data_IF_898802132577
#
_entry.id   IF_898802132577
#
_cell.length_a   1.000
_cell.length_b   1.000
_cell.length_c   1.000
_cell.angle_alpha   90.00
_cell.angle_beta   90.00
_cell.angle_gamma   90.00
#
_symmetry.space_group_name_H-M   'P 1'
#
loop_
_entity.id
_entity.type
_entity.pdbx_description
1 polymer ?
#
# COMPACT_ATOMS: atom_id res chain seq x y z
N UNK A 1 -12.78 20.02 -23.77
CA UNK A 1 -12.77 20.35 -22.21
C UNK A 1 -13.64 21.31 -21.87
N UNK A 2 -14.90 21.34 -21.47
CA UNK A 2 -15.82 22.35 -20.72
C UNK A 2 -15.33 23.15 -19.86
N UNK A 3 -14.58 22.82 -18.85
CA UNK A 3 -13.72 23.61 -17.69
C UNK A 3 -12.37 23.31 -17.49
N UNK A 4 -12.18 24.43 -17.93
CA UNK A 4 -10.47 24.38 -17.32
C UNK A 4 -10.30 24.30 -15.61
N UNK A 5 -9.51 23.72 -15.46
CA UNK A 5 -9.06 23.03 -13.82
C UNK A 5 -8.01 24.34 -13.49
N UNK A 6 -8.05 25.03 -12.33
CA UNK A 6 -7.64 26.11 -12.04
C UNK A 6 -7.71 25.97 -10.67
N UNK A 7 -6.32 26.25 -9.58
CA UNK A 7 -6.12 26.28 -8.37
C UNK A 7 -6.06 27.86 -8.24
N UNK A 8 -7.28 28.77 -7.57
CA UNK A 8 -7.03 29.72 -7.12
C UNK A 8 -6.51 30.38 -5.91
N UNK A 9 -5.50 31.28 -6.05
CA UNK A 9 -4.77 32.01 -4.70
C UNK A 9 -5.90 32.72 -4.09
N UNK A 10 -6.61 32.62 -2.97
CA UNK A 10 -7.72 32.75 -2.47
C UNK A 10 -7.29 33.38 -1.07
N UNK A 11 -6.34 32.70 -0.51
CA UNK A 11 -5.68 34.02 0.50
C UNK A 11 -5.98 35.73 1.20
N UNK A 12 -6.04 35.87 1.68
CA UNK A 12 -6.50 37.23 2.20
C UNK A 12 -7.56 37.65 1.28
N UNK A 13 -7.88 37.55 0.12
CA UNK A 13 -8.93 37.76 -1.27
C UNK A 13 -10.26 37.76 -0.11
N UNK A 14 -10.83 38.69 -0.50
CA UNK A 14 -12.50 39.33 -0.58
C UNK A 14 -13.50 38.17 -1.37
N UNK A 15 -13.80 37.56 0.04
CA UNK A 15 -15.34 36.68 -1.38
C UNK A 15 -16.62 36.83 -0.38
N UNK A 16 -17.86 36.94 -1.12
CA UNK A 16 -19.20 37.13 -0.71
C UNK A 16 -19.45 35.58 -0.90
N UNK A 17 -20.64 35.23 0.24
CA UNK A 17 -21.09 34.00 0.54
C UNK A 17 -22.79 35.35 0.38
N UNK A 18 -23.86 34.71 -0.42
CA UNK A 18 -25.03 35.16 -0.39
C UNK A 18 -26.20 33.81 -0.25
N UNK A 19 -26.31 34.35 1.38
CA UNK A 19 -27.34 33.02 2.06
C UNK A 19 -26.56 32.31 2.88
N UNK A 20 -27.67 31.59 3.36
CA UNK A 20 -27.22 31.12 4.92
C UNK A 20 -27.93 29.50 5.26
N UNK A 21 -27.41 28.96 5.86
CA UNK A 21 -27.67 27.28 6.32
C UNK A 21 -26.79 26.36 5.97
N UNK A 22 -27.18 25.37 5.72
CA UNK A 22 -26.20 24.41 6.28
C UNK A 22 -24.95 24.32 4.72
N UNK A 23 -25.69 24.03 3.95
CA UNK A 23 -24.94 24.45 2.22
C UNK A 23 -24.06 25.33 2.56
N UNK A 24 -24.42 26.74 3.13
CA UNK A 24 -23.33 27.89 2.39
C UNK A 24 -22.46 27.54 3.80
N UNK A 25 -22.72 27.05 5.12
CA UNK A 25 -22.07 26.61 5.91
C UNK A 25 -20.70 25.95 5.59
N UNK A 26 -21.03 24.93 4.96
CA UNK A 26 -20.27 23.89 4.14
C UNK A 26 -19.27 24.81 3.35
N UNK A 27 -19.65 25.39 2.03
CA UNK A 27 -18.60 26.50 1.68
C UNK A 27 -17.98 26.98 2.41
N UNK A 28 -18.30 28.29 3.40
CA UNK A 28 -17.84 29.11 3.95
C UNK A 28 -16.53 28.45 4.73
N UNK A 29 -16.62 27.00 5.28
CA UNK A 29 -15.52 26.61 6.27
C UNK A 29 -14.46 26.09 4.92
N UNK A 30 -14.84 26.01 4.06
CA UNK A 30 -13.79 25.53 3.38
C UNK A 30 -13.03 26.92 2.69
N UNK A 31 -13.72 27.48 2.35
CA UNK A 31 -13.67 29.23 2.42
C UNK A 31 -12.30 29.45 3.52
N UNK A 32 -12.82 29.28 4.10
CA UNK A 32 -11.60 30.23 5.76
C UNK A 32 -10.68 28.75 5.87
N UNK A 33 -10.72 27.25 5.37
CA UNK A 33 -9.40 26.84 5.26
C UNK A 33 -8.52 27.34 4.28
N UNK A 34 -8.88 27.43 3.16
CA UNK A 34 -8.36 28.72 2.08
C UNK A 34 -7.54 29.83 1.99
N UNK A 35 -8.45 30.39 3.35
CA UNK A 35 -7.91 31.60 4.07
C UNK A 35 -8.49 33.12 3.45
N UNK A 36 -9.32 32.54 2.74
CA UNK A 36 -10.08 33.81 2.41
C UNK A 36 -10.80 34.83 3.35
N UNK A 37 -11.40 36.03 3.23
CA UNK A 37 -11.54 36.95 4.00
C UNK A 37 -13.22 36.68 3.37
N UNK A 38 -14.05 36.21 3.92
CA UNK A 38 -15.25 36.14 4.03
C UNK A 38 -16.42 37.09 4.48
N UNK A 39 -17.12 36.86 3.50
CA UNK A 39 -18.37 38.21 4.15
C UNK A 39 -19.51 37.40 3.70
N UNK A 40 -19.65 37.20 4.61
CA UNK A 40 -21.64 36.43 4.96
C UNK A 40 -22.98 37.42 4.58
N UNK A 41 -23.49 37.33 3.72
CA UNK A 41 -24.91 38.25 3.96
C UNK A 41 -26.50 37.75 3.49
N UNK A 42 -27.64 37.74 4.22
CA UNK A 42 -28.78 37.25 3.56
C UNK A 42 -28.89 37.35 2.54
N UNK A 43 -30.20 37.40 1.83
CA UNK A 43 -30.46 37.46 0.25
C UNK A 43 -30.97 38.86 0.21
N UNK A 44 -31.65 39.46 1.06
CA UNK A 44 -32.32 40.64 1.07
C UNK A 44 -31.46 41.95 1.08
N UNK A 45 -30.14 41.23 1.87
CA UNK A 45 -28.85 42.53 1.86
C UNK A 45 -28.06 42.47 0.93
N UNK A 46 -28.66 41.51 -0.16
CA UNK A 46 -27.76 41.80 -1.75
C UNK A 46 -27.93 42.75 -2.36
N UNK A 47 -26.77 43.52 -2.55
CA UNK A 47 -26.72 44.80 -3.91
C UNK A 47 -25.55 44.44 -4.50
N UNK A 48 -25.55 44.46 -5.86
CA UNK A 48 -24.67 44.07 -7.30
C UNK A 48 -23.40 44.89 -7.01
N UNK A 49 -22.96 46.35 -6.30
CA UNK A 49 -22.37 46.83 -5.83
C UNK A 49 -21.13 46.11 -4.77
N UNK A 50 -21.97 45.35 -4.24
CA UNK A 50 -21.28 44.44 -3.17
C UNK A 50 -19.89 43.43 -4.11
N UNK A 51 -20.29 43.05 -5.41
CA UNK A 51 -19.09 42.29 -6.25
C UNK A 51 -17.93 43.38 -6.73
N UNK A 52 -17.67 44.61 -6.10
CA UNK A 52 -16.85 45.49 -6.85
C UNK A 52 -16.18 44.79 -6.27
N UNK A 53 -15.91 44.87 -5.37
CA UNK A 53 -14.64 44.31 -4.15
C UNK A 53 -14.42 43.00 -3.70
N UNK A 54 -14.85 41.69 -4.35
CA UNK A 54 -14.67 40.89 -4.29
C UNK A 54 -14.07 40.06 -5.84
N UNK A 55 -13.86 38.91 -5.29
CA UNK A 55 -13.12 38.01 -6.50
C UNK A 55 -13.87 36.74 -6.91
N UNK A 56 -14.78 36.83 -5.61
CA UNK A 56 -15.45 35.00 -5.71
C UNK A 56 -16.93 35.43 -5.52
N UNK A 57 -18.10 34.98 -5.41
CA UNK A 57 -19.11 35.17 -4.93
C UNK A 57 -20.03 34.03 -4.90
N UNK A 58 -20.61 33.63 -4.13
CA UNK A 58 -21.15 31.85 -3.94
C UNK A 58 -22.72 32.59 -3.46
N UNK A 59 -23.98 32.55 -4.47
CA UNK A 59 -25.05 31.77 -4.03
C UNK A 59 -25.53 30.56 -3.36
N UNK A 60 -25.96 30.97 -2.43
CA UNK A 60 -26.27 29.77 -2.00
C UNK A 60 -27.74 30.00 -1.53
N UNK A 61 -28.77 30.37 -1.47
CA UNK A 61 -30.25 30.59 -1.14
C UNK A 61 -31.35 30.11 -1.84
N UNK A 62 -32.47 30.03 -1.10
CA UNK A 62 -33.54 29.10 -1.83
C UNK A 62 -34.19 30.13 -2.98
N UNK A 63 -34.39 31.14 -2.82
CA UNK A 63 -34.53 32.14 -4.26
C UNK A 63 -34.07 31.76 -5.62
N UNK A 64 -34.26 31.27 -6.54
CA UNK A 64 -33.41 30.92 -7.42
C UNK A 64 -33.82 32.39 -8.29
N UNK A 65 -34.81 33.49 -8.37
CA UNK A 65 -34.49 34.69 -8.86
C UNK A 65 -33.69 35.45 -8.47
N UNK A 66 -33.41 35.58 -6.94
CA UNK A 66 -32.61 36.33 -6.76
C UNK A 66 -30.98 35.31 -6.73
N UNK A 67 -30.68 34.15 -7.01
CA UNK A 67 -29.57 33.49 -7.13
C UNK A 67 -28.98 33.93 -9.15
N UNK A 68 -30.46 34.09 -9.32
CA UNK A 68 -29.56 34.59 -10.51
C UNK A 68 -29.14 35.86 -10.49
N UNK A 69 -30.00 36.90 -10.23
CA UNK A 69 -29.41 38.15 -9.90
C UNK A 69 -27.85 38.39 -9.58
N UNK A 70 -27.26 37.37 -8.44
CA UNK A 70 -26.13 37.57 -8.51
C UNK A 70 -25.42 36.78 -9.31
N UNK A 71 -25.89 35.99 -10.27
CA UNK A 71 -25.06 35.30 -10.87
C UNK A 71 -24.97 36.63 -12.61
N UNK A 72 -25.91 36.68 -12.80
CA UNK A 72 -25.73 37.94 -13.74
C UNK A 72 -24.83 39.41 -13.28
N UNK A 73 -25.54 39.92 -12.25
CA UNK A 73 -24.17 40.85 -11.70
C UNK A 73 -22.59 40.72 -11.34
N UNK A 74 -22.63 39.27 -11.24
CA UNK A 74 -20.91 38.52 -11.41
C UNK A 74 -20.82 38.67 -12.70
N UNK A 75 -21.28 38.37 -13.56
CA UNK A 75 -20.63 37.99 -14.75
C UNK A 75 -20.58 39.40 -15.68
N UNK A 76 -21.27 40.15 -15.30
CA UNK A 76 -20.76 41.73 -15.99
C UNK A 76 -19.90 42.22 -15.57
N UNK A 77 -19.74 42.02 -14.08
CA UNK A 77 -17.91 42.96 -13.23
C UNK A 77 -17.20 41.33 -13.62
N UNK A 78 -17.57 40.59 -14.57
CA UNK A 78 -16.18 39.47 -14.27
C UNK A 78 -15.98 38.47 -13.51
N UNK A 79 -16.83 38.45 -12.15
CA UNK A 79 -16.51 37.87 -11.08
C UNK A 79 -16.67 36.20 -11.09
N UNK A 80 -16.00 36.05 -10.30
CA UNK A 80 -15.91 33.89 -10.40
C UNK A 80 -17.21 33.53 -9.56
N UNK A 81 -18.40 33.12 -9.79
CA UNK A 81 -19.63 32.90 -9.55
C UNK A 81 -20.23 30.97 -9.42
N UNK A 82 -20.13 31.25 -8.37
CA UNK A 82 -20.97 29.87 -7.72
C UNK A 82 -22.78 29.35 -7.59
N UNK A 83 -23.29 29.40 -8.00
CA UNK A 83 -24.75 29.17 -7.58
C UNK A 83 -24.89 27.73 -7.24
N UNK A 84 -24.67 27.52 -6.09
CA UNK A 84 -25.05 26.11 -5.19
C UNK A 84 -26.70 25.42 -6.05
N UNK A 85 -26.41 24.33 -6.43
CA UNK A 85 -27.47 23.31 -7.05
C UNK A 85 -27.59 24.05 -8.45
N UNK A 86 -27.44 24.87 -8.83
CA UNK A 86 -27.74 25.23 -10.17
C UNK A 86 -26.21 25.54 -11.11
N UNK A 87 -25.94 24.13 -11.76
CA UNK A 87 -24.38 24.87 -12.92
C UNK A 87 -24.96 25.65 -13.53
N UNK A 88 -25.81 25.61 -14.87
CA UNK A 88 -25.97 26.98 -15.89
C UNK A 88 -25.21 28.09 -15.00
N UNK A 89 -25.96 28.25 -13.98
CA UNK A 89 -25.34 30.02 -13.37
C UNK A 89 -24.33 29.44 -12.70
N UNK A 90 -23.19 28.74 -12.91
CA UNK A 90 -21.82 28.40 -12.20
C UNK A 90 -21.14 28.91 -13.83
N UNK A 91 -20.17 30.07 -12.90
CA UNK A 91 -18.65 30.31 -13.94
C UNK A 91 -17.67 29.34 -13.56
N UNK A 92 -17.40 28.86 -12.28
CA UNK A 92 -16.73 27.69 -12.01
C UNK A 92 -17.78 26.22 -10.71
N UNK A 93 -16.71 25.12 -10.91
CA UNK A 93 -17.57 24.23 -9.68
C UNK A 93 -16.59 23.75 -8.68
N UNK A 94 -17.30 23.40 -7.61
CA UNK A 94 -16.28 22.79 -6.27
C UNK A 94 -15.91 21.67 -6.47
N UNK A 95 -14.78 20.97 -6.68
CA UNK A 95 -14.16 19.58 -6.92
C UNK A 95 -14.40 18.89 -5.69
N UNK A 96 -14.76 17.63 -6.05
CA UNK A 96 -13.80 16.89 -4.88
C UNK A 96 -12.61 17.06 -4.23
N UNK A 97 -12.14 16.83 -3.34
CA UNK A 97 -10.35 17.61 -2.83
C UNK A 97 -10.08 15.97 -2.11
N UNK A 98 -8.81 15.72 -2.43
CA UNK A 98 -8.05 14.71 -1.66
C UNK A 98 -7.13 16.28 -0.82
N UNK A 99 -6.84 16.37 0.25
CA UNK A 99 -5.99 17.51 0.79
C UNK A 99 -4.79 16.71 1.45
N UNK A 100 -3.49 17.23 1.01
CA UNK A 100 -2.27 16.88 1.39
C UNK A 100 -1.33 18.37 1.59
N UNK A 101 -1.99 19.34 1.64
CA UNK A 101 -1.54 20.44 1.45
C UNK A 101 0.17 20.40 2.23
N UNK A 102 1.18 21.12 1.39
CA UNK A 102 0.72 21.70 0.16
C UNK A 102 0.15 21.36 -1.09
N UNK A 103 -0.04 19.79 -1.07
CA UNK A 103 -0.08 18.85 -2.60
C UNK A 103 -1.66 19.08 -2.20
N UNK A 104 -2.53 19.23 -3.60
CA UNK A 104 -3.95 19.18 -3.73
C UNK A 104 -3.83 18.29 -4.61
N UNK A 105 -5.27 17.34 -4.68
CA UNK A 105 -5.96 16.67 -6.06
C UNK A 105 -7.09 16.90 -5.89
N UNK A 106 -7.77 17.69 -7.32
CA UNK A 106 -9.25 18.30 -7.65
C UNK A 106 -9.43 17.22 -8.18
N UNK A 107 -10.83 16.94 -8.13
CA UNK A 107 -11.54 15.49 -9.00
C UNK A 107 -12.73 16.31 -9.46
N UNK A 108 -13.08 16.44 -10.91
CA UNK A 108 -14.67 17.12 -10.92
C UNK A 108 -15.13 15.78 -12.50
N UNK A 109 -16.09 15.74 -12.21
CA UNK A 109 -16.98 15.07 -13.40
C UNK A 109 -17.83 16.14 -14.43
N UNK A 110 -17.45 17.47 -13.71
CA UNK A 110 -18.15 18.55 -14.31
C UNK A 110 -19.88 18.66 -14.04
N UNK A 111 -20.33 18.07 -13.22
CA UNK A 111 -21.42 18.53 -12.92
C UNK A 111 -22.12 17.13 -12.90
N UNK A 112 -21.82 16.27 -14.17
CA UNK A 112 -22.66 15.31 -14.54
C UNK A 112 -22.24 13.74 -13.55
N UNK A 113 -21.38 13.31 -12.55
CA UNK A 113 -21.83 12.33 -12.23
C UNK A 113 -20.99 12.71 -10.49
N UNK A 114 -21.71 13.23 -10.27
CA UNK A 114 -20.73 13.63 -8.18
C UNK A 114 -20.70 12.79 -7.71
N UNK A 115 -21.40 11.64 -7.64
CA UNK A 115 -21.31 10.14 -6.68
C UNK A 115 -19.51 9.44 -6.88
N UNK A 116 -19.49 9.88 -8.77
CA UNK A 116 -18.27 9.00 -9.29
C UNK A 116 -16.96 9.69 -8.97
N UNK A 117 -17.26 10.99 -9.14
CA UNK A 117 -16.35 12.07 -8.82
C UNK A 117 -15.78 11.23 -7.15
N UNK A 118 -16.45 11.48 -5.68
CA UNK A 118 -16.63 10.93 -4.37
C UNK A 118 -16.05 9.78 -4.92
N UNK A 119 -16.27 8.36 -5.45
CA UNK A 119 -15.28 7.18 -5.45
C UNK A 119 -14.07 7.47 -6.24
N UNK A 120 -14.28 7.88 -7.26
CA UNK A 120 -12.57 8.65 -7.37
C UNK A 120 -11.44 8.97 -6.64
N UNK A 121 -12.21 9.84 -5.48
CA UNK A 121 -11.38 11.13 -4.28
C UNK A 121 -11.14 9.44 -2.83
N UNK A 122 -12.22 8.72 -3.18
CA UNK A 122 -11.96 7.92 -1.42
C UNK A 122 -10.97 6.68 -2.45
N UNK A 123 -10.56 6.32 -3.25
CA UNK A 123 -9.94 5.47 -3.83
C UNK A 123 -8.63 6.21 -3.91
N UNK A 124 -8.30 7.59 -4.95
CA UNK A 124 -6.87 8.60 -4.72
C UNK A 124 -6.37 8.77 -3.39
N UNK A 125 -7.15 9.23 -2.62
CA UNK A 125 -7.31 9.29 -0.93
C UNK A 125 -6.49 7.90 -0.01
N UNK A 126 -6.72 6.85 -0.62
CA UNK A 126 -6.65 5.98 0.01
C UNK A 126 -5.16 5.07 -0.35
N UNK A 127 -4.80 6.00 -1.83
CA UNK A 127 -3.47 5.61 -2.57
C UNK A 127 -2.55 6.92 -1.88
N UNK A 128 -2.95 7.70 -1.62
CA UNK A 128 -2.09 8.90 -1.48
C UNK A 128 -1.33 8.46 0.44
N UNK A 129 -0.09 8.71 0.31
CA UNK A 129 0.39 8.62 1.65
C UNK A 129 0.00 9.98 2.56
N UNK A 130 -0.34 10.03 3.95
CA UNK A 130 -0.58 11.20 4.46
C UNK A 130 0.84 11.87 5.09
N UNK A 131 1.82 11.13 4.59
CA UNK A 131 3.20 12.28 4.59
C UNK A 131 3.45 12.96 3.31
N UNK A 132 2.63 12.98 2.54
CA UNK A 132 3.12 13.43 1.05
C UNK A 132 3.34 15.17 0.84
N UNK A 133 2.62 15.47 2.24
CA UNK A 133 2.34 16.99 2.42
C UNK A 133 3.94 17.38 2.45
N UNK A 134 4.03 17.17 3.88
CA UNK A 134 4.98 17.16 4.65
C UNK A 134 6.44 17.43 3.43
N UNK A 135 6.37 16.06 2.84
CA UNK A 135 7.50 15.81 1.98
C UNK A 135 7.27 16.66 0.87
N UNK A 136 6.50 17.82 0.16
CA UNK A 136 6.03 18.41 -0.53
C UNK A 136 6.92 19.41 0.52
N UNK A 137 6.40 20.05 1.42
CA UNK A 137 7.00 21.32 2.25
C UNK A 137 8.44 21.09 2.46
N UNK A 138 8.73 19.94 2.76
CA UNK A 138 10.70 20.02 2.65
C UNK A 138 11.01 20.51 1.31
N UNK A 139 10.92 19.22 0.40
CA UNK A 139 11.11 19.99 -0.75
C UNK A 139 11.15 21.12 -1.28
N UNK A 140 10.18 21.69 -0.92
CA UNK A 140 9.76 23.42 -1.20
C UNK A 140 10.73 24.27 -0.77
N UNK A 141 11.18 24.28 0.49
CA UNK A 141 12.55 25.15 1.47
C UNK A 141 14.01 24.79 1.17
N UNK A 142 13.71 23.42 0.33
CA UNK A 142 15.42 23.67 -0.37
C UNK A 142 15.05 23.85 -1.93
N UNK A 143 14.64 24.40 -2.33
CA UNK A 143 14.50 24.84 -3.84
C UNK A 143 14.85 25.79 -4.20
N UNK A 144 15.60 26.91 -3.72
CA UNK A 144 16.47 27.79 -4.06
C UNK A 144 17.36 27.12 -3.93
N UNK A 145 18.06 26.79 -2.51
CA UNK A 145 19.20 26.35 -2.38
C UNK A 145 19.44 25.34 -3.74
N UNK A 146 18.97 24.23 -4.34
CA UNK A 146 19.19 23.76 -5.32
C UNK A 146 19.44 24.49 -6.71
N UNK A 147 18.38 25.28 -6.43
CA UNK A 147 18.93 26.66 -7.88
C UNK A 147 20.62 27.22 -7.96
N UNK A 148 20.71 27.31 -6.70
CA UNK A 148 22.05 27.80 -6.62
C UNK A 148 23.03 26.53 -7.12
N UNK A 149 22.92 25.42 -6.69
CA UNK A 149 24.02 24.67 -6.89
C UNK A 149 24.07 23.81 -7.92
N UNK A 150 22.23 23.76 -8.83
CA UNK A 150 22.23 23.04 -9.97
C UNK A 150 21.64 23.53 -10.89
N UNK A 151 22.26 24.10 -11.92
CA UNK A 151 21.92 25.10 -12.78
C UNK A 151 21.12 25.06 -13.60
N UNK A 152 21.31 23.63 -14.17
CA UNK A 152 20.32 22.95 -15.68
C UNK A 152 19.12 22.64 -14.96
N UNK A 153 17.83 22.92 -15.82
CA UNK A 153 16.26 22.40 -15.18
C UNK A 153 16.69 20.67 -15.34
N UNK A 154 17.20 20.10 -16.60
CA UNK A 154 17.59 19.05 -15.96
C UNK A 154 18.02 18.30 -15.06
N UNK A 155 19.27 18.96 -14.62
CA UNK A 155 19.97 18.35 -13.37
C UNK A 155 18.85 18.64 -11.87
N UNK A 156 18.41 19.62 -11.91
CA UNK A 156 17.35 19.72 -10.82
C UNK A 156 16.31 19.22 -10.92
N UNK A 157 15.52 18.62 -12.24
CA UNK A 157 14.32 17.12 -12.06
C UNK A 157 14.89 16.07 -11.99
N UNK A 158 16.26 15.40 -12.38
CA UNK A 158 16.41 14.69 -11.83
C UNK A 158 17.09 14.54 -10.05
N UNK A 159 17.57 15.40 -9.70
CA UNK A 159 17.77 15.58 -8.13
C UNK A 159 16.22 14.86 -8.03
N UNK A 160 15.30 15.64 -8.12
CA UNK A 160 13.79 15.54 -7.39
C UNK A 160 13.60 14.21 -7.74
N UNK A 161 13.27 13.87 -8.78
CA UNK A 161 13.31 12.53 -9.21
C UNK A 161 13.91 11.44 -8.71
N UNK A 162 15.10 11.44 -8.30
CA UNK A 162 15.49 10.79 -7.33
C UNK A 162 15.87 10.81 -6.17
N UNK A 163 15.24 12.17 -5.43
CA UNK A 163 14.68 12.23 -3.91
C UNK A 163 13.31 11.59 -4.00
N UNK A 164 12.41 11.82 -4.27
CA UNK A 164 11.27 11.41 -4.41
C UNK A 164 10.57 9.77 -4.53
N UNK A 165 11.63 9.60 -5.23
CA UNK A 165 11.70 7.59 -5.64
C UNK A 165 12.75 6.66 -4.53
N UNK A 166 13.59 7.73 -4.17
CA UNK A 166 14.83 7.01 -2.83
C UNK A 166 14.69 7.50 -1.66
N UNK A 167 15.53 7.49 -0.94
CA UNK A 167 15.92 7.23 0.81
C UNK A 167 15.12 8.56 1.17
N UNK A 168 15.36 9.74 0.88
CA UNK A 168 14.73 11.17 1.37
C UNK A 168 13.37 10.64 1.63
N UNK A 169 12.72 10.23 0.67
CA UNK A 169 10.79 9.78 0.34
C UNK A 169 10.57 8.78 1.36
N UNK A 170 11.57 7.91 1.27
CA UNK A 170 11.65 6.49 2.59
C UNK A 170 11.72 6.96 3.92
N UNK A 171 12.29 7.61 4.02
CA UNK A 171 13.01 8.47 5.33
C UNK A 171 11.07 8.93 5.52
N UNK A 172 10.65 9.71 4.85
CA UNK A 172 9.71 11.09 5.19
C UNK A 172 8.56 9.74 5.44
N UNK A 173 8.25 8.60 4.48
CA UNK A 173 7.74 7.63 5.03
C UNK A 173 7.54 7.24 6.12
N UNK A 174 8.42 6.84 6.62
CA UNK A 174 9.31 6.44 8.17
C UNK A 174 8.76 7.30 9.27
N UNK A 175 8.72 8.64 8.81
CA UNK A 175 8.59 9.91 9.88
C UNK A 175 9.77 10.29 10.33
N UNK A 176 11.22 10.23 9.75
CA UNK A 176 11.89 10.37 10.33
C UNK A 176 12.22 11.49 9.64
N UNK A 177 11.91 13.02 9.63
CA UNK A 177 11.75 14.23 8.86
C UNK A 177 13.40 14.66 8.82
N UNK A 178 14.10 14.79 10.27
CA UNK A 178 15.59 15.38 10.13
C UNK A 178 16.41 14.33 9.49
N UNK A 179 16.10 13.49 9.43
CA UNK A 179 17.13 12.60 8.61
C UNK A 179 17.08 12.37 7.54
N UNK A 180 15.74 12.93 7.09
CA UNK A 180 15.43 13.16 5.64
C UNK A 180 16.05 14.41 5.34
N UNK A 181 16.06 15.33 5.72
CA UNK A 181 16.43 16.56 5.40
C UNK A 181 17.87 16.83 5.31
N UNK A 182 19.00 16.21 6.59
CA UNK A 182 20.11 16.06 6.24
C UNK A 182 20.92 15.35 5.19
N UNK A 183 19.92 14.33 4.28
CA UNK A 183 20.06 13.23 3.33
C UNK A 183 20.48 14.44 1.97
N UNK A 184 19.07 15.14 2.34
CA UNK A 184 19.12 16.19 0.93
C UNK A 184 19.98 17.21 0.69
N UNK A 185 20.62 17.45 2.37
CA UNK A 185 21.64 17.88 2.21
C UNK A 185 22.86 17.84 1.50
N UNK A 186 23.14 16.44 2.44
CA UNK A 186 24.13 15.93 1.93
C UNK A 186 24.39 15.52 0.39
N UNK A 187 23.35 15.52 -0.11
CA UNK A 187 23.26 14.83 -1.88
C UNK A 187 23.03 16.28 -2.50
N UNK A 188 23.04 17.28 -1.94
CA UNK A 188 23.21 18.36 -2.80
C UNK A 188 24.91 18.76 -2.50
N UNK A 189 25.16 18.88 -1.48
CA UNK A 189 27.15 19.15 -1.16
C UNK A 189 28.02 18.32 -1.50
N UNK A 190 27.84 16.90 -2.62
CA UNK A 190 28.49 16.21 -2.54
C UNK A 190 28.51 16.20 -4.21
N UNK A 191 27.17 16.73 -4.92
CA UNK A 191 26.84 16.62 -6.46
C UNK A 191 26.82 15.31 -7.10
N UNK A 192 26.98 14.33 -6.34
CA UNK A 192 26.97 12.78 -6.65
C UNK A 192 25.09 12.72 -6.15
N UNK A 193 24.81 11.22 -6.62
CA UNK A 193 23.73 10.64 -6.55
C UNK A 193 23.71 10.04 -5.00
N UNK A 194 22.47 10.10 -4.12
CA UNK A 194 22.89 9.35 -3.15
C UNK A 194 23.14 7.92 -2.63
N UNK A 195 24.27 7.32 -2.36
CA UNK A 195 23.95 6.02 -1.95
C UNK A 195 22.34 5.36 -2.22
N UNK A 196 22.39 3.99 -2.58
CA UNK A 196 21.07 3.51 -2.87
C UNK A 196 20.49 3.08 -1.51
N UNK A 197 19.62 2.68 -1.77
CA UNK A 197 19.54 1.74 -0.43
C UNK A 197 18.82 0.22 -0.74
N UNK A 198 18.86 -0.73 -0.08
CA UNK A 198 17.85 -2.18 0.04
C UNK A 198 16.25 -1.97 1.07
N UNK A 199 15.33 -2.20 0.16
CA UNK A 199 14.38 -2.61 0.70
C UNK A 199 13.85 -3.74 0.91
N UNK A 200 13.67 -4.52 1.98
CA UNK A 200 12.81 -5.83 1.83
C UNK A 200 11.21 -5.97 1.74
N UNK A 201 10.49 -6.29 0.78
CA UNK A 201 9.22 -6.72 0.84
C UNK A 201 8.65 -7.39 1.13
N UNK A 202 7.69 -7.56 1.60
CA UNK A 202 6.79 -8.87 1.53
C UNK A 202 5.48 -9.00 0.58
N UNK A 203 5.87 -9.88 -0.27
CA UNK A 203 5.12 -9.79 -1.75
C UNK A 203 3.85 -10.67 -1.22
N UNK A 204 2.88 -10.93 0.63
CA UNK A 204 2.19 -11.75 0.67
C UNK A 204 2.53 -13.44 0.08
N UNK A 205 1.21 -14.26 0.75
CA UNK A 205 0.67 -15.43 0.08
C UNK A 205 0.60 -15.84 -1.41
N UNK A 206 0.50 -15.18 -2.20
CA UNK A 206 0.14 -15.13 -3.69
C UNK A 206 -0.89 -14.36 -4.55
N UNK A 207 -1.93 -13.90 -3.60
CA UNK A 207 -2.77 -13.02 -4.47
C UNK A 207 -1.78 -11.79 -4.13
N UNK A 208 -2.27 -11.13 -5.44
CA UNK A 208 -1.69 -9.77 -4.91
C UNK A 208 -2.33 -8.32 -4.76
N UNK A 209 -3.69 -8.72 -4.08
CA UNK A 209 -4.64 -7.67 -3.36
C UNK A 209 -4.41 -7.60 -1.86
N UNK A 210 -3.55 -8.59 -1.50
CA UNK A 210 -3.01 -8.89 0.08
C UNK A 210 -1.55 -8.25 -0.08
N UNK A 211 -0.94 -7.53 -1.72
CA UNK A 211 0.33 -6.85 -0.98
C UNK A 211 -0.35 -5.63 -0.40
N UNK A 212 0.57 -5.41 0.52
CA UNK A 212 0.52 -4.02 1.31
C UNK A 212 0.72 -2.94 0.88
N UNK A 213 0.00 -2.29 0.88
CA UNK A 213 -0.21 -0.53 -0.05
C UNK A 213 1.41 0.38 0.43
N UNK A 214 2.44 -0.29 1.04
CA UNK A 214 3.16 0.19 1.12
C UNK A 214 4.15 -0.20 0.13
N UNK A 215 4.14 -1.72 0.19
CA UNK A 215 4.95 -3.01 -0.46
C UNK A 215 4.21 -2.40 -1.89
N UNK A 216 3.41 -2.13 -2.32
CA UNK A 216 3.06 -1.56 -3.85
C UNK A 216 4.07 0.02 -4.50
N UNK A 217 3.63 0.85 -3.38
CA UNK A 217 4.44 2.04 -3.49
C UNK A 217 5.90 1.72 -3.48
N UNK A 218 6.43 0.41 -3.06
CA UNK A 218 8.20 0.55 -2.45
C UNK A 218 8.53 -0.09 -4.31
N UNK A 219 7.93 -1.33 -4.52
CA UNK A 219 8.09 -1.84 -5.73
C UNK A 219 7.86 -0.99 -7.35
N UNK A 220 6.42 -0.34 -7.07
CA UNK A 220 6.72 1.15 -7.53
C UNK A 220 7.23 1.81 -8.06
N UNK A 221 8.55 2.03 -7.34
CA UNK A 221 9.80 3.11 -6.75
C UNK A 221 11.19 2.68 -7.35
N UNK A 222 10.77 0.91 -7.27
CA UNK A 222 12.37 0.42 -7.43
C UNK A 222 13.32 0.69 -8.72
N UNK A 223 14.35 0.52 -8.94
CA UNK A 223 15.26 0.37 -9.94
C UNK A 223 15.68 -0.34 -10.36
N UNK A 224 15.61 -1.73 -9.23
CA UNK A 224 15.65 -3.14 -9.64
C UNK A 224 15.29 -3.87 -8.36
N UNK A 225 14.39 -4.82 -9.02
CA UNK A 225 13.69 -5.63 -8.07
C UNK A 225 14.16 -7.69 -7.82
N UNK A 226 15.25 -7.79 -7.07
CA UNK A 226 14.98 -9.00 -6.76
C UNK A 226 14.52 -10.21 -6.33
N UNK A 227 13.42 -11.10 -6.51
CA UNK A 227 12.59 -11.72 -6.18
C UNK A 227 13.12 -12.88 -6.11
N UNK A 228 12.02 -14.16 -5.65
CA UNK A 228 12.22 -15.35 -5.26
C UNK A 228 11.12 -16.24 -6.12
N UNK A 229 10.76 -17.52 -6.06
CA UNK A 229 9.92 -18.47 -6.74
C UNK A 229 8.45 -18.02 -6.66
N UNK A 230 8.14 -17.68 -5.05
CA UNK A 230 7.19 -18.04 -4.21
C UNK A 230 6.27 -16.16 -4.71
N UNK A 231 6.99 -15.64 -5.70
CA UNK A 231 6.44 -13.87 -6.02
C UNK A 231 5.52 -14.62 -7.13
N UNK A 232 4.08 -14.25 -7.00
CA UNK A 232 3.10 -14.89 -8.23
C UNK A 232 3.44 -13.75 -9.35
N UNK A 233 3.26 -13.94 -10.70
CA UNK A 233 3.20 -13.07 -11.55
C UNK A 233 2.13 -11.89 -11.67
N UNK A 234 1.20 -11.74 -10.70
CA UNK A 234 -0.27 -10.86 -10.49
C UNK A 234 0.84 -10.24 -9.66
N UNK A 235 1.46 -10.44 -8.82
CA UNK A 235 2.25 -9.16 -7.88
C UNK A 235 3.22 -8.84 -9.02
N UNK A 236 3.93 -9.66 -9.78
CA UNK A 236 5.36 -9.19 -10.55
C UNK A 236 4.97 -8.15 -11.50
N UNK A 237 3.62 -8.19 -11.92
CA UNK A 237 2.84 -7.15 -13.14
C UNK A 237 3.03 -5.91 -12.61
N UNK A 238 2.71 -6.48 -10.56
CA UNK A 238 2.29 -4.65 -10.24
C UNK A 238 4.00 -3.88 -10.41
N UNK A 239 5.11 -4.69 -10.60
CA UNK A 239 6.50 -3.87 -10.75
C UNK A 239 6.28 -2.61 -11.32
N UNK A 240 6.79 -1.62 -11.50
CA UNK A 240 7.30 -0.61 -12.00
C UNK A 240 7.83 -1.57 -13.51
N UNK A 241 7.65 -0.84 -14.82
CA UNK A 241 7.42 -1.46 -16.17
C UNK A 241 9.13 -1.37 -16.24
N UNK A 242 9.76 -0.14 -16.30
CA UNK A 242 11.44 -0.02 -16.29
C UNK A 242 12.17 -0.55 -15.54
N UNK A 243 11.65 -1.40 -14.13
CA UNK A 243 12.57 -1.71 -13.20
C UNK A 243 13.17 -3.16 -13.75
N UNK A 244 14.36 -3.19 -13.68
CA UNK A 244 15.36 -3.89 -13.73
C UNK A 244 14.73 -5.32 -12.75
N UNK A 245 14.36 -6.55 -13.69
CA UNK A 245 13.69 -7.55 -13.04
C UNK A 245 14.75 -8.81 -12.69
N UNK A 246 15.45 -9.29 -10.89
CA UNK A 246 15.94 -10.51 -11.63
C UNK A 246 15.79 -11.07 -10.51
N UNK A 247 15.39 -12.38 -10.93
CA UNK A 247 15.02 -14.19 -10.04
C UNK A 247 16.41 -14.17 -9.39
N UNK A 248 15.98 -14.02 -7.99
CA UNK A 248 17.60 -15.09 -7.42
C UNK A 248 16.96 -15.91 -6.84
N UNK A 249 15.56 -17.20 -6.99
CA UNK A 249 15.14 -17.82 -6.28
C UNK A 249 15.57 -19.35 -6.61
N UNK A 250 14.98 -20.47 -6.47
CA UNK A 250 15.55 -21.79 -6.69
C UNK A 250 14.54 -22.15 -7.53
N UNK A 251 15.42 -22.41 -8.86
CA UNK A 251 14.17 -23.62 -9.70
C UNK A 251 14.91 -24.91 -9.61
N UNK A 252 13.99 -25.86 -9.62
CA UNK A 252 14.13 -27.24 -9.68
C UNK A 252 15.05 -27.74 -10.63
N UNK A 253 16.60 -28.03 -10.49
CA UNK A 253 16.63 -28.41 -12.13
C UNK A 253 17.76 -27.27 -11.98
N UNK A 254 17.90 -26.41 -11.74
CA UNK A 254 18.84 -25.17 -12.27
C UNK A 254 19.87 -24.64 -11.41
N UNK A 255 20.89 -23.81 -11.65
CA UNK A 255 21.77 -23.48 -10.35
C UNK A 255 21.54 -22.07 -9.48
N UNK A 256 21.38 -22.61 -8.47
CA UNK A 256 20.55 -21.79 -7.34
C UNK A 256 21.42 -20.70 -7.09
N UNK A 257 21.19 -19.52 -7.12
CA UNK A 257 22.05 -18.27 -6.11
C UNK A 257 22.45 -18.54 -4.76
N UNK A 258 23.51 -18.37 -4.46
CA UNK A 258 23.77 -19.04 -3.23
C UNK A 258 23.35 -18.17 -2.34
N UNK A 259 22.63 -17.70 -1.31
CA UNK A 259 22.57 -16.46 -0.02
C UNK A 259 23.27 -15.43 -0.18
N UNK A 260 24.89 -16.04 0.08
CA UNK A 260 25.81 -15.05 0.43
C UNK A 260 25.83 -14.26 -1.34
N UNK A 261 26.26 -14.62 -2.83
CA UNK A 261 26.08 -14.00 -3.62
C UNK A 261 24.94 -13.15 -4.36
N UNK A 262 23.20 -13.81 -3.38
CA UNK A 262 22.30 -12.81 -3.45
C UNK A 262 22.50 -11.51 -2.51
N UNK A 263 23.46 -11.58 -1.43
CA UNK A 263 23.54 -10.41 -0.50
C UNK A 263 24.53 -9.56 -1.48
N UNK A 264 25.30 -10.02 -1.98
CA UNK A 264 26.54 -9.38 -2.80
C UNK A 264 25.91 -8.91 -3.73
N UNK A 265 25.04 -9.32 -4.79
CA UNK A 265 24.16 -8.78 -5.79
C UNK A 265 23.67 -7.09 -5.12
N UNK A 266 22.72 -7.48 -3.56
CA UNK A 266 21.95 -6.27 -3.66
C UNK A 266 22.77 -5.25 -3.31
N UNK A 267 23.86 -5.52 -2.34
CA UNK A 267 24.65 -4.44 -1.85
C UNK A 267 25.34 -3.76 -2.87
N UNK A 268 25.71 -4.65 -4.13
CA UNK A 268 26.13 -4.04 -5.53
C UNK A 268 25.26 -2.96 -6.02
N UNK A 269 24.33 -3.52 -6.13
CA UNK A 269 22.94 -2.58 -6.82
C UNK A 269 23.00 -1.21 -6.18
N UNK A 270 23.11 -1.50 -4.80
CA UNK A 270 22.83 -0.39 -3.89
C UNK A 270 23.71 0.86 -3.85
N UNK A 271 24.85 0.03 -3.66
CA UNK A 271 25.87 1.06 -3.63
C UNK A 271 26.75 1.95 -5.01
N UNK A 272 25.89 1.18 -6.68
CA UNK A 272 25.39 2.12 -7.63
C UNK A 272 24.68 3.34 -7.73
N UNK A 273 24.23 3.29 -6.35
CA UNK A 273 22.88 4.66 -5.88
C UNK A 273 21.66 3.84 -6.33
N UNK A 274 21.14 2.77 -6.77
CA UNK A 274 20.05 2.08 -7.25
C UNK A 274 19.11 2.37 -5.69
N UNK A 275 17.89 2.48 -6.07
CA UNK A 275 16.72 1.74 -4.96
C UNK A 275 16.70 0.28 -5.57
N UNK A 276 16.99 -0.69 -4.68
CA UNK A 276 17.13 -1.89 -4.56
C UNK A 276 15.77 -2.38 -3.34
N UNK A 277 15.03 -3.40 -4.43
CA UNK A 277 14.00 -3.81 -3.73
C UNK A 277 14.04 -5.58 -3.35
N UNK A 278 14.18 -6.01 -2.86
CA UNK A 278 14.19 -7.13 -2.42
C UNK A 278 12.67 -8.10 -1.91
N UNK A 279 11.73 -8.57 -3.11
CA UNK A 279 10.45 -9.41 -3.08
C UNK A 279 10.55 -10.79 -2.56
N UNK A 280 9.80 -10.98 -1.47
CA UNK A 280 9.91 -12.21 -0.83
C UNK A 280 8.46 -12.67 -0.42
N UNK A 281 8.78 -13.84 -1.14
CA UNK A 281 6.98 -14.53 -0.64
C UNK A 281 6.92 -14.35 0.74
N UNK A 282 5.53 -14.08 1.16
CA UNK A 282 4.82 -14.46 3.00
C UNK A 282 5.29 -12.57 2.94
N UNK A 283 5.71 -12.93 4.94
CA UNK A 283 6.51 -11.77 4.85
C UNK A 283 8.21 -12.17 5.12
N UNK A 284 9.09 -10.96 4.54
CA UNK A 284 10.51 -11.19 5.13
C UNK A 284 11.59 -11.76 6.01
N UNK A 285 10.59 -11.75 7.18
CA UNK A 285 10.85 -12.01 9.13
C UNK A 285 10.58 -13.43 9.03
N UNK A 286 9.81 -13.87 8.34
CA UNK A 286 9.16 -15.66 8.86
C UNK A 286 10.09 -16.70 8.18
N UNK A 287 10.32 -17.43 8.74
CA UNK A 287 11.34 -18.13 7.17
C UNK A 287 11.68 -17.79 5.93
N UNK A 288 11.98 -16.38 6.09
CA UNK A 288 12.70 -15.89 4.53
C UNK A 288 13.74 -15.52 4.37
N UNK A 289 14.78 -15.61 5.64
CA UNK A 289 15.86 -14.91 5.77
C UNK A 289 16.21 -13.57 5.37
N UNK A 290 15.41 -13.10 5.53
CA UNK A 290 15.47 -11.37 5.33
C UNK A 290 16.34 -10.78 6.69
N UNK A 291 16.53 -11.66 8.15
CA UNK A 291 17.76 -10.71 8.51
C UNK A 291 18.94 -11.13 8.12
N UNK A 292 19.47 -12.45 7.31
CA UNK A 292 20.66 -12.52 6.87
C UNK A 292 20.98 -11.53 5.81
N UNK A 293 20.05 -11.15 4.87
CA UNK A 293 20.05 -10.23 4.03
C UNK A 293 20.04 -8.78 4.61
N UNK A 294 19.59 -8.12 5.65
CA UNK A 294 20.15 -6.98 6.34
C UNK A 294 21.23 -6.71 7.21
N UNK A 295 21.57 -8.15 7.95
CA UNK A 295 22.87 -8.19 8.36
C UNK A 295 24.03 -7.97 7.62
N UNK A 296 24.47 -8.79 6.28
CA UNK A 296 24.87 -8.05 5.02
C UNK A 296 24.85 -6.77 4.80
N UNK A 297 23.60 -6.14 4.40
CA UNK A 297 23.60 -4.99 4.26
C UNK A 297 23.88 -4.26 4.84
N UNK A 298 24.00 -4.02 6.69
CA UNK A 298 24.32 -3.58 7.70
C UNK A 298 25.72 -3.13 7.97
N UNK A 299 26.20 -4.69 7.71
CA UNK A 299 28.10 -4.70 7.50
C UNK A 299 28.29 -4.05 6.61
N UNK A 300 28.04 -4.16 5.23
CA UNK A 300 28.54 -2.95 3.96
C UNK A 300 27.92 -1.94 4.25
N UNK A 301 27.84 -1.14 4.90
CA UNK A 301 27.11 0.10 5.47
C UNK A 301 26.00 0.48 4.31
N UNK A 302 25.05 -0.32 3.84
CA UNK A 302 24.18 -0.05 2.91
C UNK A 302 23.01 0.28 3.96
N UNK A 303 22.26 1.68 3.43
CA UNK A 303 20.84 2.06 4.21
C UNK A 303 19.84 0.92 3.76
N UNK A 304 19.08 0.24 4.62
CA UNK A 304 18.07 -0.70 4.51
C UNK A 304 16.40 -0.43 5.34
N UNK A 305 15.37 -0.88 4.62
CA UNK A 305 14.27 -0.62 5.01
C UNK A 305 13.62 -1.99 4.96
N UNK A 306 12.45 -2.77 6.13
CA UNK A 306 11.68 -3.68 5.75
C UNK A 306 10.01 -3.33 5.47
N UNK A 307 9.69 -3.57 4.89
CA UNK A 307 8.10 -3.35 4.32
C UNK A 307 7.96 -5.25 5.29
N UNK A 308 6.50 -5.34 5.86
CA UNK A 308 6.42 -6.13 6.05
C UNK A 308 5.37 -6.77 5.36
N UNK A 309 5.08 -8.34 5.30
CA UNK A 309 3.99 -8.78 4.39
C UNK A 309 2.93 -9.60 4.88
N UNK A 310 2.37 -10.10 4.51
CA UNK A 310 0.57 -11.17 5.30
C UNK A 310 1.79 -12.49 5.04
N UNK A 311 2.43 -13.10 5.96
CA UNK A 311 2.90 -14.35 6.12
C UNK A 311 1.89 -15.55 5.63
N UNK A 312 2.04 -16.23 4.92
CA UNK A 312 1.43 -17.75 4.54
C UNK A 312 0.60 -18.26 5.96
N UNK A 313 0.96 -18.42 7.18
CA UNK A 313 0.36 -18.89 8.04
C UNK A 313 -0.76 -18.12 8.01
N UNK A 314 -1.16 -16.93 7.69
CA UNK A 314 -2.34 -15.84 8.36
C UNK A 314 -3.07 -15.96 7.15
N UNK A 315 -2.67 -16.07 5.86
CA UNK A 315 -3.36 -15.82 4.74
C UNK A 315 -3.63 -17.38 4.60
N UNK A 316 -3.33 -17.86 4.12
CA UNK A 316 -3.79 -19.47 3.31
C UNK A 316 -4.63 -19.89 4.65
N UNK A 317 -4.58 -19.83 5.68
CA UNK A 317 -5.85 -20.68 6.60
C UNK A 317 -6.65 -19.58 6.79
N UNK A 318 -6.77 -18.30 6.62
CA UNK A 318 -7.90 -17.76 6.48
C UNK A 318 -8.49 -17.68 5.39
N UNK A 319 -8.04 -17.99 3.90
CA UNK A 319 -8.30 -18.18 2.80
C UNK A 319 -9.07 -19.76 2.81
N UNK A 320 -8.45 -20.56 3.86
CA UNK A 320 -8.65 -22.01 4.28
C UNK A 320 -10.31 -22.19 4.72
N UNK A 321 -10.62 -20.80 5.42
CA UNK A 321 -11.35 -21.01 6.76
C UNK A 321 -11.26 -21.65 8.02
N UNK A 322 -9.63 -21.52 8.50
CA UNK A 322 -9.18 -22.07 9.45
C UNK A 322 -8.50 -21.11 10.10
N UNK A 323 -9.27 -20.52 11.19
CA UNK A 323 -8.66 -19.49 12.04
C UNK A 323 -7.48 -20.04 12.74
N UNK A 324 -6.51 -19.52 13.09
CA UNK A 324 -5.71 -19.82 13.79
C UNK A 324 -5.18 -20.35 15.57
N UNK A 325 -6.73 -19.16 15.86
CA UNK A 325 -6.30 -18.91 17.05
C UNK A 325 -8.32 -19.06 17.32
N UNK A 326 -8.86 -19.98 18.45
CA UNK A 326 -10.31 -19.94 18.67
C UNK A 326 -10.32 -20.03 20.13
N UNK A 327 -11.23 -19.31 20.65
CA UNK A 327 -11.58 -19.73 22.17
C UNK A 327 -11.59 -20.55 22.96
N UNK A 328 -12.07 -21.82 22.34
CA UNK A 328 -12.52 -23.15 22.56
C UNK A 328 -11.73 -24.31 21.89
N UNK A 329 -10.82 -23.51 20.77
CA UNK A 329 -10.25 -24.68 20.33
C UNK A 329 -8.65 -24.61 20.52
N UNK A 330 -8.15 -23.34 20.46
CA UNK A 330 -6.73 -23.58 20.33
C UNK A 330 -6.66 -21.47 21.07
N UNK A 331 -5.67 -21.39 21.97
CA UNK A 331 -5.39 -20.45 22.46
C UNK A 331 -4.05 -20.10 22.22
N UNK A 332 -2.89 -20.27 21.36
CA UNK A 332 -1.66 -20.35 21.04
C UNK A 332 -1.78 -21.11 19.54
N UNK A 333 -1.04 -19.99 18.97
CA UNK A 333 -0.28 -20.71 17.58
C UNK A 333 1.00 -21.02 17.47
N UNK A 334 1.88 -21.89 17.22
CA UNK A 334 3.34 -21.59 16.93
C UNK A 334 3.44 -22.14 15.53
N UNK A 335 4.66 -21.02 14.70
CA UNK A 335 5.11 -21.39 13.22
C UNK A 335 6.39 -21.95 13.46
N UNK A 336 5.84 -23.17 12.60
CA UNK A 336 7.47 -24.14 12.45
C UNK A 336 7.39 -24.27 11.06
N UNK A 337 9.38 -24.45 11.18
CA UNK A 337 9.87 -24.91 10.07
C UNK A 337 9.88 -26.42 9.90
N UNK A 338 9.58 -26.98 8.62
CA UNK A 338 10.12 -28.26 8.66
C UNK A 338 11.20 -28.56 8.21
N UNK A 339 12.04 -27.69 7.70
CA UNK A 339 13.44 -27.16 7.01
C UNK A 339 14.61 -26.73 7.88
N UNK A 340 14.94 -27.98 8.58
CA UNK A 340 16.59 -27.34 9.65
C UNK A 340 17.63 -27.73 9.18
N UNK A 341 18.77 -26.83 9.43
CA UNK A 341 19.90 -27.60 9.42
C UNK A 341 20.25 -29.14 10.43
N UNK A 342 20.62 -29.82 9.19
CA UNK A 342 21.25 -30.86 10.36
C UNK A 342 21.99 -30.79 11.53
N UNK A 343 22.63 -29.55 11.92
CA UNK A 343 23.44 -29.38 13.00
C UNK A 343 22.45 -27.92 13.83
N UNK A 344 21.44 -27.96 13.78
CA UNK A 344 21.03 -27.35 14.65
C UNK A 344 20.29 -27.74 15.72
N UNK A 345 19.73 -27.56 16.78
CA UNK A 345 19.12 -27.97 18.13
C UNK A 345 17.97 -28.80 17.62
N UNK A 346 17.75 -30.02 18.31
CA UNK A 346 16.31 -30.61 17.57
C UNK A 346 15.29 -29.72 18.00
N UNK A 347 14.23 -30.20 17.48
CA UNK A 347 13.22 -29.32 18.15
C UNK A 347 12.61 -30.28 19.42
N UNK A 348 12.16 -29.36 20.05
CA UNK A 348 11.42 -29.78 21.52
C UNK A 348 10.26 -30.18 21.33
N UNK A 349 9.62 -31.59 20.53
CA UNK A 349 8.62 -31.92 20.14
C UNK A 349 7.58 -32.24 21.29
N UNK A 350 7.94 -32.61 22.77
CA UNK A 350 6.83 -32.39 23.44
C UNK A 350 6.17 -31.06 24.10
N UNK A 351 6.94 -29.69 23.95
CA UNK A 351 6.40 -28.77 23.73
C UNK A 351 5.07 -28.57 22.49
N UNK A 352 5.94 -28.94 21.37
CA UNK A 352 4.96 -28.98 19.97
C UNK A 352 3.54 -29.77 20.11
N UNK A 353 3.97 -30.95 20.85
CA UNK A 353 2.71 -32.07 21.10
C UNK A 353 1.60 -31.17 22.01
N UNK A 354 1.53 -30.16 22.73
CA UNK A 354 0.64 -29.94 23.52
C UNK A 354 -0.91 -29.27 22.66
N UNK A 355 -1.86 -29.96 23.50
CA UNK A 355 -3.15 -29.82 23.11
C UNK A 355 -3.39 -27.95 23.00
N UNK A 356 -4.82 -27.86 22.53
CA UNK A 356 -5.20 -26.87 22.49
C UNK A 356 -4.45 -25.56 22.00
N UNK A 357 -2.80 -25.94 20.97
CA UNK A 357 -2.22 -25.13 20.40
C UNK A 357 -2.68 -25.61 18.86
N UNK A 358 -2.55 -24.19 18.00
CA UNK A 358 -2.35 -24.24 16.87
C UNK A 358 -0.55 -24.75 16.41
N UNK A 359 -0.26 -25.50 15.40
CA UNK A 359 0.97 -25.92 14.84
C UNK A 359 0.78 -25.07 13.23
N UNK A 360 1.39 -24.42 12.70
CA UNK A 360 1.75 -23.91 11.38
C UNK A 360 3.27 -24.35 10.94
N UNK A 361 3.28 -25.45 9.90
CA UNK A 361 4.09 -26.00 9.78
C UNK A 361 4.90 -25.67 8.35
N UNK A 362 5.59 -24.42 7.89
CA UNK A 362 6.23 -24.52 7.00
C UNK A 362 7.11 -25.30 6.22
N UNK A 363 7.32 -25.12 5.14
CA UNK A 363 8.04 -26.40 4.16
C UNK A 363 8.11 -28.03 5.25
N UNK A 364 7.10 -28.50 5.31
CA UNK A 364 7.06 -29.35 6.20
C UNK A 364 6.60 -30.60 5.53
N UNK A 365 5.80 -30.59 4.07
CA UNK A 365 5.18 -31.74 3.30
C UNK A 365 6.87 -32.90 3.20
N UNK A 366 7.79 -32.50 3.20
CA UNK A 366 8.93 -33.56 2.46
C UNK A 366 9.22 -34.07 3.74
N UNK A 367 9.00 -33.51 5.27
CA UNK A 367 8.72 -34.18 6.43
C UNK A 367 8.23 -34.78 7.03
N UNK A 368 6.51 -34.80 6.25
CA UNK A 368 5.26 -35.16 6.99
C UNK A 368 5.42 -36.58 7.68
N UNK A 369 5.85 -37.48 7.18
CA UNK A 369 6.05 -38.76 8.18
C UNK A 369 6.47 -38.54 9.29
N UNK A 370 7.94 -38.11 9.61
CA UNK A 370 8.68 -37.52 10.44
C UNK A 370 8.49 -36.57 11.68
N UNK A 371 7.39 -35.35 11.29
CA UNK A 371 6.02 -34.97 12.00
C UNK A 371 5.35 -35.33 12.64
N UNK A 372 4.33 -36.04 12.04
CA UNK A 372 3.44 -37.22 12.51
C UNK A 372 3.78 -37.84 13.86
N UNK A 373 4.77 -38.57 13.35
CA UNK A 373 5.50 -39.98 13.93
C UNK A 373 5.79 -39.24 15.01
N UNK A 374 6.76 -37.78 15.14
CA UNK A 374 7.27 -37.29 16.21
C UNK A 374 6.21 -36.47 17.21
N UNK A 375 5.13 -36.20 16.93
CA UNK A 375 4.12 -35.48 17.46
C UNK A 375 3.51 -36.21 18.45
N UNK A 376 2.97 -37.47 17.47
CA UNK A 376 2.17 -38.71 18.29
C UNK A 376 3.25 -39.27 19.35
N UNK A 377 4.33 -39.42 18.98
CA UNK A 377 5.28 -40.20 20.05
C UNK A 377 5.53 -39.41 21.55
N UNK A 378 5.40 -38.30 20.90
CA UNK A 378 5.50 -36.79 22.37
C UNK A 378 4.17 -36.57 22.69
N UNK A 379 2.78 -37.41 23.18
CA UNK A 379 1.48 -37.13 23.65
C UNK A 379 0.36 -36.52 22.28
N UNK A 380 0.64 -36.32 20.94
CA UNK A 380 -0.32 -35.78 20.41
C UNK A 380 -1.03 -36.72 19.87
N UNK A 381 -2.69 -36.48 19.75
CA UNK A 381 -3.85 -37.34 19.34
C UNK A 381 -2.95 -37.96 17.67
N UNK A 382 -3.05 -39.24 17.88
CA UNK A 382 -3.34 -39.82 16.20
C UNK A 382 -4.09 -38.89 15.65
N UNK A 383 -5.56 -38.71 16.14
CA UNK A 383 -7.00 -37.99 15.07
C UNK A 383 -6.59 -36.75 15.48
N UNK A 384 -5.80 -35.92 16.29
CA UNK A 384 -5.85 -34.62 16.10
C UNK A 384 -6.03 -33.83 14.31
N UNK A 385 -7.00 -32.95 13.95
CA UNK A 385 -6.64 -32.68 12.61
C UNK A 385 -6.31 -31.83 12.31
N UNK A 386 -5.75 -31.96 10.56
CA UNK A 386 -4.92 -31.41 9.89
C UNK A 386 -5.34 -30.68 8.56
N UNK A 387 -4.58 -29.80 8.43
CA UNK A 387 -4.57 -29.56 6.99
C UNK A 387 -3.72 -29.44 6.67
N UNK A 388 -4.14 -29.87 4.79
CA UNK A 388 -2.45 -29.39 3.76
C UNK A 388 -2.99 -28.51 3.07
N UNK A 389 -2.34 -26.84 3.14
CA UNK A 389 -3.14 -26.42 1.96
C UNK A 389 -2.00 -25.82 1.25
N UNK A 390 -2.34 -26.21 0.14
CA UNK A 390 -1.24 -25.84 -1.52
C UNK A 390 -1.46 -25.12 -1.71
N UNK A 391 -0.66 -23.78 -2.56
CA UNK A 391 -0.96 -22.80 -3.24
C UNK A 391 -1.61 -21.55 -2.87
N UNK A 392 -1.98 -21.58 -1.35
CA UNK A 392 -2.91 -20.97 -0.78
C UNK A 392 -3.01 -19.37 -1.62
N UNK A 393 -4.17 -18.86 -1.30
CA UNK A 393 -4.43 -17.83 -1.47
C UNK A 393 -4.96 -17.41 -3.37
N UNK A 394 -4.63 -18.36 -4.14
CA UNK A 394 -4.38 -18.35 -5.34
C UNK A 394 -5.30 -19.33 -5.89
N UNK A 395 -6.38 -18.87 -7.44
CA UNK A 395 -7.43 -19.73 -8.12
C UNK A 395 -7.11 -20.77 -8.01
N UNK A 396 -5.54 -22.09 -8.06
CA UNK A 396 -5.38 -23.23 -7.99
C UNK A 396 -5.20 -23.59 -6.47
N UNK A 397 -5.69 -23.13 -5.51
CA UNK A 397 -5.66 -23.67 -3.93
C UNK A 397 -6.58 -24.39 -3.88
N UNK A 398 -5.77 -25.76 -2.90
CA UNK A 398 -6.26 -26.97 -2.93
C UNK A 398 -6.14 -27.18 -1.02
N UNK A 399 -6.97 -27.81 -0.58
CA UNK A 399 -7.19 -27.97 1.05
C UNK A 399 -7.39 -29.35 0.96
N UNK A 400 -6.39 -30.16 1.31
CA UNK A 400 -6.58 -31.42 1.96
C UNK A 400 -6.69 -31.61 3.57
N UNK A 401 -7.89 -31.97 3.98
CA UNK A 401 -8.35 -32.48 5.22
C UNK A 401 -7.96 -33.79 5.74
N UNK A 402 -7.62 -34.24 7.14
CA UNK A 402 -7.70 -35.68 8.18
C UNK A 402 -7.32 -35.27 9.17
N UNK A 403 -6.73 -36.28 9.56
CA UNK A 403 -6.02 -36.47 11.01
C UNK A 403 -4.15 -36.27 10.85
N UNK A 404 -3.98 -36.18 12.00
CA UNK A 404 -2.42 -36.77 11.54
C UNK A 404 -1.67 -37.62 11.79
N UNK A 405 -2.93 -39.01 12.29
CA UNK A 405 -2.12 -40.19 11.77
C UNK A 405 -1.83 -40.23 10.01
N UNK A 406 -2.46 -40.08 9.42
CA UNK A 406 -2.39 -39.71 7.79
C UNK A 406 -1.99 -38.64 7.66
N UNK A 407 -1.55 -37.85 7.85
CA UNK A 407 -0.96 -36.75 7.66
C UNK A 407 0.90 -37.04 6.56
N UNK A 408 1.11 -38.05 6.82
CA UNK A 408 2.02 -38.32 5.44
C UNK A 408 1.28 -38.94 3.84
N UNK A 409 0.24 -39.23 3.94
CA UNK A 409 -0.65 -39.41 2.58
C UNK A 409 -1.17 -38.24 2.00
N UNK A 410 -1.45 -37.47 3.10
CA UNK A 410 -2.16 -35.93 2.27
C UNK A 410 -0.84 -35.54 1.81
N UNK A 411 0.38 -35.06 2.66
CA UNK A 411 1.32 -34.67 2.12
C UNK A 411 1.93 -34.90 0.68
N UNK A 412 1.79 -36.18 0.48
CA UNK A 412 2.95 -36.82 -0.68
C UNK A 412 2.50 -36.12 -1.72
N UNK A 413 1.22 -35.67 -2.67
CA UNK A 413 1.37 -35.13 -3.77
C UNK A 413 0.94 -33.79 -3.43
N UNK A 414 0.69 -33.00 -2.22
CA UNK A 414 0.40 -32.04 -2.36
C UNK A 414 1.49 -31.19 -3.00
N UNK A 415 0.50 -30.20 -3.89
CA UNK A 415 0.98 -29.36 -4.93
C UNK A 415 1.92 -27.84 -4.30
N UNK A 416 3.04 -27.78 -4.47
CA UNK A 416 3.70 -26.85 -4.20
C UNK A 416 3.70 -25.54 -3.96
N UNK A 417 3.66 -24.19 -3.70
CA UNK A 417 3.81 -24.34 -2.17
C UNK A 417 2.93 -24.86 -1.26
N UNK A 418 3.15 -25.55 0.50
CA UNK A 418 2.08 -25.69 0.85
C UNK A 418 2.56 -25.47 2.55
N UNK A 419 0.94 -24.90 3.00
CA UNK A 419 1.58 -25.27 4.30
C UNK A 419 0.73 -26.35 4.91
N UNK A 420 1.21 -26.70 6.07
CA UNK A 420 0.54 -28.03 6.99
C UNK A 420 0.05 -27.00 8.35
N UNK A 421 -1.06 -27.43 8.68
CA UNK A 421 -2.04 -27.01 9.51
C UNK A 421 -1.77 -27.84 10.79
N UNK A 422 -2.17 -28.06 12.01
CA UNK A 422 -2.29 -29.14 13.19
C UNK A 422 -2.80 -28.93 14.03
N UNK A 423 -4.18 -29.18 14.56
CA UNK A 423 -5.03 -28.58 15.73
C UNK A 423 -6.52 -28.72 15.45
N UNK A 424 -7.25 -28.56 16.38
CA UNK A 424 -8.59 -28.68 16.46
C UNK A 424 -9.28 -27.63 15.67
N UNK A 425 -8.70 -26.63 15.60
CA UNK A 425 -8.86 -25.18 14.31
C UNK A 425 -9.60 -25.84 13.36
N UNK A 426 -8.95 -27.09 12.74
CA UNK A 426 -9.50 -27.19 11.01
C UNK A 426 -10.49 -27.94 10.96
N UNK A 427 -11.01 -28.13 12.12
CA UNK A 427 -12.29 -28.76 12.13
C UNK A 427 -13.59 -28.20 11.58
N UNK A 428 -13.22 -26.40 11.79
CA UNK A 428 -14.39 -25.13 11.31
C UNK A 428 -13.87 -24.64 9.57
N UNK A 429 -12.67 -25.99 9.00
CA UNK A 429 -13.04 -25.69 7.83
C UNK A 429 -13.97 -25.85 7.10
N UNK A 430 -15.32 -26.86 7.65
CA UNK A 430 -16.24 -27.91 7.10
C UNK A 430 -17.40 -26.65 7.38
N UNK A 431 -17.40 -25.45 8.13
CA UNK A 431 -18.55 -24.62 8.15
C UNK A 431 -17.98 -22.93 7.81
N UNK A 432 -16.46 -22.58 7.59
CA UNK A 432 -15.95 -21.26 7.34
C UNK A 432 -15.46 -21.77 5.86
N UNK A 433 -15.19 -22.55 5.24
CA UNK A 433 -14.81 -22.08 4.08
C UNK A 433 -15.22 -21.76 3.05
N UNK A 434 -15.23 -20.38 2.84
CA UNK A 434 -15.62 -19.04 2.01
C UNK A 434 -14.79 -19.37 0.54
N UNK A 435 -13.65 -19.53 0.43
CA UNK A 435 -12.48 -19.23 -0.65
C UNK A 435 -13.17 -20.65 -1.60
N UNK A 436 -13.32 -20.31 -2.43
CA UNK A 436 -14.37 -21.69 -3.22
C UNK A 436 -14.02 -21.42 -4.38
N UNK A 437 -13.43 -22.24 -5.65
CA UNK A 437 -13.21 -22.36 -6.53
C UNK A 437 -14.71 -22.08 -7.89
N UNK A 438 -14.39 -20.67 -8.29
CA UNK A 438 -15.65 -20.38 -9.35
C UNK A 438 -15.28 -21.32 -10.74
N UNK A 439 -15.28 -22.36 -11.12
CA UNK A 439 -15.39 -23.16 -12.35
C UNK A 439 -16.61 -22.14 -12.88
N UNK A 440 -16.70 -21.63 -13.92
CA UNK A 440 -17.49 -20.75 -14.48
C UNK A 440 -18.00 -19.23 -14.14
N UNK A 441 -17.27 -18.29 -14.58
CA UNK A 441 -17.81 -17.30 -14.99
C UNK A 441 -19.14 -16.36 -14.84
N UNK A 442 -18.84 -15.54 -13.29
CA UNK A 442 -19.79 -14.68 -13.52
C UNK A 442 -18.67 -13.53 -12.28
N UNK A 443 -18.56 -12.09 -13.22
CA UNK A 443 -17.27 -11.51 -12.55
C UNK A 443 -17.41 -11.26 -11.25
N UNK A 444 -16.78 -11.41 -9.92
CA UNK A 444 -16.38 -10.26 -9.62
C UNK A 444 -15.17 -10.10 -9.55
N UNK A 445 -15.22 -9.10 -10.85
CA UNK A 445 -13.91 -8.30 -11.39
C UNK A 445 -13.13 -7.87 -10.15
N UNK A 446 -11.93 -8.76 -10.76
CA UNK A 446 -10.45 -7.90 -9.37
C UNK A 446 -10.24 -6.90 -9.77
N UNK A 447 -11.11 -6.04 -8.79
CA UNK A 447 -11.22 -4.67 -8.67
C UNK A 447 -9.98 -4.15 -8.13
N UNK A 448 -8.50 -4.42 -8.63
CA UNK A 448 -7.56 -3.44 -9.32
C UNK A 448 -7.56 -3.47 -10.57
N UNK A 449 -8.48 -1.76 -10.56
CA UNK A 449 -9.18 -1.43 -11.49
C UNK A 449 -7.24 -1.00 -12.20
N UNK A 450 -7.22 -0.89 -13.11
CA UNK A 450 -6.35 -1.19 -14.42
C UNK A 450 -6.61 0.21 -14.62
N UNK A 451 -6.08 1.35 -13.96
CA UNK A 451 -5.45 3.06 -14.51
C UNK A 451 -4.67 2.87 -15.65
N UNK A 452 -4.96 2.22 -16.95
CA UNK A 452 -4.16 2.69 -18.05
C UNK A 452 -4.51 4.17 -18.51
#
# INVERSE_FOLDING_TARGET
VDYLPLFAAIKDRPVLVVGTGEVADRKIAFLHKAGARVQVITGAEFEPSMLDHVVLVIAATDDRELNRQVFDAANVRHRLVNVVDDQPLCSFIFPSIVDRSPLLVAISSGGNAPVLARLLREKIEALLPANLGRMAAVAGQFRERLKTVITTTDGRRRFWDRAFRGRFASLMAAGNQAEAEQHLERSLASGQGANGEIILVGAGPGDAGLLTLRGLQVIQQADVVFYDHLVTDGVRELIRRDAEQICVGKRAGEHSIPQHETNQMLIAAAKAGKTVVRLKGGDPFIFGRGGEELQAAAEAGVPFQVVPGITAASAVTAYAGIPLTHRDFAQSVTFVTGHYKADSTPFDWSQLAQSRQTLAIYMGTMKAVDISEQLIQHGRDAATPVAVISRGTRADQHVAIGTLHNLATLAKDAPMPALIVVGEVVQLHSTLAWFQHTTETEGFGSSVVNLA
#
